data_IF_690086114091
#
_entry.id   IF_690086114091
#
_cell.length_a   1.000
_cell.length_b   1.000
_cell.length_c   1.000
_cell.angle_alpha   90.00
_cell.angle_beta   90.00
_cell.angle_gamma   90.00
#
_symmetry.space_group_name_H-M   'P 1'
#
loop_
_entity.id
_entity.type
_entity.pdbx_description
1 polymer ?
#
# COMPACT_ATOMS: atom_id res chain seq x y z
N UNK A 1 -20.72 49.38 -43.40
CA UNK A 1 -20.98 48.56 -41.91
C UNK A 1 -21.93 47.47 -42.15
N UNK A 2 -22.77 47.27 -43.38
CA UNK A 2 -23.46 46.17 -43.39
C UNK A 2 -23.08 44.96 -44.37
N UNK A 3 -21.86 44.94 -44.45
CA UNK A 3 -21.24 43.82 -44.76
C UNK A 3 -19.97 43.05 -44.06
N UNK A 4 -19.75 43.43 -43.08
CA UNK A 4 -19.08 42.84 -41.68
C UNK A 4 -19.94 41.87 -41.08
N UNK A 5 -21.32 42.28 -40.98
CA UNK A 5 -22.43 41.44 -40.57
C UNK A 5 -22.81 40.09 -41.24
N UNK A 6 -22.98 40.86 -42.34
CA UNK A 6 -23.09 39.43 -43.84
C UNK A 6 -22.50 37.98 -43.49
N UNK A 7 -20.55 38.46 -43.55
CA UNK A 7 -19.64 37.10 -42.92
C UNK A 7 -20.31 36.51 -41.64
N UNK A 8 -20.49 37.31 -40.75
CA UNK A 8 -20.86 36.47 -39.12
C UNK A 8 -21.56 35.31 -39.44
N UNK A 9 -22.66 35.32 -40.31
CA UNK A 9 -23.82 34.44 -40.64
C UNK A 9 -23.82 33.06 -41.54
N UNK A 10 -22.57 33.69 -42.03
CA UNK A 10 -21.72 32.71 -42.94
C UNK A 10 -21.47 31.53 -42.39
N UNK A 11 -21.00 31.37 -40.74
CA UNK A 11 -21.15 30.27 -39.68
C UNK A 11 -22.01 28.88 -40.68
N UNK A 12 -21.59 28.37 -41.60
CA UNK A 12 -21.88 26.78 -41.80
C UNK A 12 -22.04 26.38 -40.62
N UNK A 13 -22.74 25.79 -40.16
CA UNK A 13 -23.53 24.83 -38.86
C UNK A 13 -22.78 23.26 -38.75
N UNK A 14 -20.89 23.63 -38.61
CA UNK A 14 -20.63 22.54 -38.11
C UNK A 14 -21.12 20.77 -38.42
N UNK A 15 -21.51 20.70 -38.76
CA UNK A 15 -22.58 19.10 -38.53
C UNK A 15 -21.55 18.00 -37.71
N UNK A 16 -21.71 17.94 -36.47
CA UNK A 16 -21.23 17.23 -35.59
C UNK A 16 -21.75 16.02 -35.49
N UNK A 17 -20.98 14.74 -36.38
CA UNK A 17 -21.88 13.47 -36.57
C UNK A 17 -21.89 12.66 -35.15
N UNK A 18 -22.67 12.10 -34.54
CA UNK A 18 -23.26 11.71 -33.35
C UNK A 18 -21.96 10.89 -32.86
N UNK A 19 -21.14 9.68 -33.86
CA UNK A 19 -20.31 8.93 -33.59
C UNK A 19 -19.13 9.81 -33.14
N UNK A 20 -18.64 11.20 -33.31
CA UNK A 20 -17.42 11.96 -32.97
C UNK A 20 -17.93 12.52 -31.60
N UNK A 21 -19.08 12.92 -31.05
CA UNK A 21 -19.39 12.96 -29.91
C UNK A 21 -19.24 11.76 -28.91
N UNK A 22 -19.79 10.48 -29.58
CA UNK A 22 -19.21 9.16 -28.85
C UNK A 22 -18.15 9.17 -28.65
N UNK A 23 -16.85 9.17 -29.45
CA UNK A 23 -15.56 9.16 -29.12
C UNK A 23 -14.90 10.15 -28.06
N UNK A 24 -15.48 11.31 -28.38
CA UNK A 24 -14.75 12.35 -27.31
C UNK A 24 -15.47 12.27 -25.73
N UNK A 25 -16.64 12.18 -25.85
CA UNK A 25 -17.16 11.28 -24.13
C UNK A 25 -16.48 10.60 -24.11
N UNK A 26 -16.03 8.80 -24.85
CA UNK A 26 -15.24 7.71 -24.39
C UNK A 26 -13.55 8.60 -23.65
N UNK A 27 -13.14 9.51 -24.65
CA UNK A 27 -12.09 10.00 -24.75
C UNK A 27 -12.01 10.37 -23.51
N UNK A 28 -12.70 11.27 -22.79
CA UNK A 28 -12.88 12.40 -21.37
C UNK A 28 -12.76 10.71 -20.42
N UNK A 29 -13.97 10.09 -20.13
CA UNK A 29 -13.58 8.84 -19.70
C UNK A 29 -12.74 8.26 -19.46
N UNK A 30 -12.00 8.37 -20.51
CA UNK A 30 -10.51 7.24 -20.49
C UNK A 30 -9.75 8.15 -20.07
N UNK A 31 -9.38 8.90 -19.99
CA UNK A 31 -8.48 10.05 -19.35
C UNK A 31 -8.81 10.18 -18.20
N UNK A 32 -10.20 10.22 -17.57
CA UNK A 32 -10.61 10.26 -15.75
C UNK A 32 -10.04 8.79 -15.24
N UNK A 33 -10.65 7.84 -15.68
CA UNK A 33 -10.33 6.07 -15.64
C UNK A 33 -8.70 6.28 -15.67
N UNK A 34 -7.87 6.56 -16.39
CA UNK A 34 -6.69 6.02 -17.12
C UNK A 34 -6.07 5.32 -15.80
N UNK A 35 -5.97 5.83 -14.71
CA UNK A 35 -5.24 5.97 -13.31
C UNK A 35 -5.73 4.59 -12.27
N UNK A 36 -7.22 3.94 -13.09
CA UNK A 36 -7.78 3.20 -12.22
C UNK A 36 -8.01 1.65 -13.18
N UNK A 37 -7.87 2.57 -14.59
CA UNK A 37 -7.84 1.36 -15.62
C UNK A 37 -6.12 0.34 -15.61
N UNK A 38 -4.91 1.43 -15.64
CA UNK A 38 -3.97 1.00 -15.48
C UNK A 38 -3.56 0.16 -14.45
N UNK A 39 -3.76 0.28 -13.02
CA UNK A 39 -3.71 -0.62 -11.69
C UNK A 39 -4.67 -1.70 -11.95
N UNK A 40 -5.49 -1.98 -13.03
CA UNK A 40 -6.32 -2.91 -13.22
C UNK A 40 -5.76 -3.83 -13.57
N UNK A 41 -5.19 -5.50 -13.04
CA UNK A 41 -4.83 -6.56 -13.60
C UNK A 41 -5.23 -7.16 -15.33
N UNK A 42 -6.27 -6.74 -15.17
CA UNK A 42 -7.70 -7.27 -16.35
C UNK A 42 -6.93 -6.22 -17.78
N UNK A 43 -6.99 -5.33 -17.39
CA UNK A 43 -6.42 -4.07 -18.15
C UNK A 43 -5.16 -4.38 -18.81
N UNK A 44 -4.08 -4.89 -18.26
CA UNK A 44 -2.94 -5.75 -18.37
C UNK A 44 -2.83 -7.09 -19.02
N UNK A 45 -3.56 -7.64 -18.88
CA UNK A 45 -3.93 -9.34 -20.00
C UNK A 45 -4.51 -8.96 -21.25
N UNK A 46 -5.74 -7.68 -21.05
CA UNK A 46 -6.54 -7.23 -22.09
C UNK A 46 -5.92 -6.68 -23.27
N UNK A 47 -4.42 -5.45 -22.96
CA UNK A 47 -3.97 -4.70 -23.97
C UNK A 47 -2.78 -5.80 -24.39
N UNK A 48 -2.40 -6.64 -23.44
CA UNK A 48 -1.48 -7.74 -23.83
C UNK A 48 -2.39 -9.09 -25.45
N UNK A 49 -3.16 -9.19 -24.65
CA UNK A 49 -4.18 -9.93 -25.59
C UNK A 49 -4.20 -8.84 -27.06
N UNK A 50 -4.48 -7.97 -27.10
CA UNK A 50 -4.49 -7.08 -28.44
C UNK A 50 -2.98 -6.85 -29.40
N UNK A 51 -2.32 -6.23 -28.27
CA UNK A 51 -1.23 -6.16 -29.09
C UNK A 51 -0.70 -7.69 -29.96
N UNK A 52 -0.41 -8.83 -29.01
CA UNK A 52 -0.73 -10.30 -29.43
C UNK A 52 -1.24 -10.42 -30.60
N UNK A 53 -2.39 -10.29 -30.62
CA UNK A 53 -3.41 -10.72 -31.50
C UNK A 53 -3.32 -9.68 -32.92
N UNK A 54 -2.43 -7.86 -32.71
CA UNK A 54 -1.96 -7.59 -34.08
C UNK A 54 -0.85 -8.32 -34.25
N UNK A 55 -0.02 -8.00 -33.39
CA UNK A 55 1.61 -8.93 -33.83
C UNK A 55 1.49 -9.70 -34.48
N UNK A 56 0.20 -11.28 -34.32
CA UNK A 56 0.54 -12.25 -35.10
C UNK A 56 0.02 -11.53 -36.09
N UNK A 57 -1.19 -10.98 -36.93
CA UNK A 57 -1.26 -10.71 -37.83
C UNK A 57 -0.45 -10.22 -38.62
N UNK A 58 0.65 -9.30 -37.86
CA UNK A 58 1.84 -8.59 -38.81
C UNK A 58 2.68 -9.79 -38.92
N UNK A 59 2.98 -10.61 -38.20
CA UNK A 59 4.02 -12.09 -38.35
C UNK A 59 3.59 -12.55 -39.92
N UNK A 60 2.21 -13.06 -39.71
CA UNK A 60 1.25 -13.64 -41.15
C UNK A 60 1.54 -13.00 -42.30
N UNK A 61 1.64 -11.45 -42.04
CA UNK A 61 1.88 -10.58 -43.36
C UNK A 61 3.33 -10.54 -43.67
N UNK A 62 4.44 -10.59 -42.79
CA UNK A 62 5.71 -10.62 -43.01
C UNK A 62 6.29 -12.03 -43.69
N UNK A 63 5.47 -13.79 -42.96
CA UNK A 63 5.59 -14.59 -43.10
C UNK A 63 5.14 -14.49 -44.97
N UNK A 64 3.82 -14.23 -45.03
CA UNK A 64 3.26 -14.24 -46.41
C UNK A 64 4.02 -13.19 -47.55
N UNK A 65 4.84 -11.89 -46.71
CA UNK A 65 5.71 -11.05 -48.17
C UNK A 65 7.01 -12.29 -48.33
N UNK A 66 7.46 -12.98 -47.34
CA UNK A 66 8.85 -13.85 -47.51
C UNK A 66 8.50 -14.86 -48.57
N UNK A 67 7.03 -15.64 -48.54
CA UNK A 67 6.66 -16.86 -49.09
C UNK A 67 6.64 -16.23 -50.56
N UNK A 68 5.82 -15.09 -50.69
CA UNK A 68 6.00 -14.67 -52.03
C UNK A 68 7.69 -14.21 -52.54
N UNK A 69 8.21 -14.85 -53.41
CA UNK A 69 9.75 -14.99 -54.21
C UNK A 69 9.74 -13.66 -55.23
N UNK A 70 9.13 -12.48 -54.84
CA UNK A 70 8.97 -11.10 -55.58
C UNK A 70 10.70 -10.85 -55.04
N UNK A 71 12.07 -10.90 -56.47
CA UNK A 71 13.04 -10.53 -56.45
C UNK A 71 12.68 -8.67 -55.91
N UNK A 72 12.63 -8.33 -55.27
CA UNK A 72 13.01 -6.98 -54.83
C UNK A 72 14.56 -6.44 -54.78
N UNK A 73 15.27 -5.98 -55.69
CA UNK A 73 16.55 -5.54 -55.74
C UNK A 73 16.27 -4.19 -54.84
N UNK A 74 17.83 -4.32 -54.24
CA UNK A 74 18.28 -3.27 -53.49
C UNK A 74 18.03 -1.69 -53.85
N UNK A 75 16.96 -1.34 -55.01
CA UNK A 75 16.36 -0.12 -55.52
C UNK A 75 15.85 0.59 -54.89
N UNK A 76 15.09 0.13 -53.30
CA UNK A 76 13.84 0.78 -53.08
C UNK A 76 13.69 1.55 -51.41
N UNK A 77 15.15 1.99 -51.30
CA UNK A 77 15.19 2.93 -49.74
C UNK A 77 14.98 4.56 -50.17
N UNK A 78 14.71 5.13 -51.78
CA UNK A 78 13.95 5.78 -52.11
C UNK A 78 12.61 5.87 -52.57
N UNK A 79 11.86 4.83 -52.35
CA UNK A 79 10.44 4.61 -52.69
C UNK A 79 9.65 4.56 -51.53
N UNK A 80 10.40 5.11 -50.19
CA UNK A 80 9.28 4.74 -48.85
C UNK A 80 8.56 6.02 -49.01
N UNK A 81 8.90 6.94 -49.71
CA UNK A 81 7.73 7.95 -49.63
C UNK A 81 6.87 8.11 -50.20
N UNK A 82 7.22 7.36 -51.75
CA UNK A 82 5.90 7.21 -52.64
C UNK A 82 4.98 5.90 -52.55
N UNK A 83 5.66 4.75 -51.80
CA UNK A 83 5.33 3.93 -51.01
C UNK A 83 4.04 3.60 -50.13
N UNK A 84 4.72 5.18 -49.14
CA UNK A 84 3.42 5.60 -48.25
C UNK A 84 2.48 5.95 -48.88
N UNK A 85 2.03 6.32 -50.03
CA UNK A 85 0.97 7.09 -50.57
C UNK A 85 0.24 5.97 -51.51
N UNK A 86 1.04 4.94 -51.86
CA UNK A 86 0.67 3.70 -53.06
C UNK A 86 0.23 3.08 -52.06
N UNK A 87 0.44 2.67 -50.74
CA UNK A 87 0.10 1.77 -49.37
C UNK A 87 -1.37 2.69 -49.11
N UNK A 88 -1.58 3.58 -48.94
CA UNK A 88 -2.45 4.11 -48.65
C UNK A 88 -3.71 3.91 -49.26
N UNK A 89 -3.16 4.03 -50.75
CA UNK A 89 -4.27 3.92 -51.60
C UNK A 89 -4.38 2.63 -51.77
N UNK A 90 -3.64 1.60 -52.10
CA UNK A 90 -4.30 0.55 -52.06
C UNK A 90 -5.00 -0.62 -50.65
N UNK A 91 -4.83 0.06 -49.54
CA UNK A 91 -5.21 -0.27 -48.32
C UNK A 91 -6.52 0.25 -48.31
N UNK A 92 -6.80 1.52 -49.06
CA UNK A 92 -8.29 2.14 -48.99
C UNK A 92 -9.15 1.11 -49.97
N UNK A 93 -8.56 0.90 -51.20
CA UNK A 93 -8.88 -0.20 -52.23
C UNK A 93 -9.62 -1.62 -51.42
N UNK A 94 -8.16 -2.33 -50.71
CA UNK A 94 -8.71 -3.52 -50.14
C UNK A 94 -9.61 -3.43 -49.00
N UNK A 95 -9.59 -2.53 -48.11
CA UNK A 95 -10.64 -2.11 -46.79
C UNK A 95 -11.98 -2.65 -46.92
N UNK A 96 -12.80 -2.93 -48.21
CA UNK A 96 -13.87 -3.62 -48.68
C UNK A 96 -13.61 -4.96 -48.89
N UNK A 97 -12.76 -5.46 -49.61
CA UNK A 97 -12.33 -6.62 -49.92
C UNK A 97 -11.82 -7.41 -48.45
N UNK A 98 -11.09 -6.87 -47.39
CA UNK A 98 -10.73 -7.16 -46.44
C UNK A 98 -11.75 -7.92 -45.37
N UNK A 99 -12.61 -6.49 -45.41
CA UNK A 99 -14.10 -7.08 -44.84
C UNK A 99 -14.90 -7.80 -45.44
N UNK A 100 -15.18 -7.99 -46.76
CA UNK A 100 -15.90 -9.04 -47.00
C UNK A 100 -15.31 -10.30 -47.08
N UNK A 101 -13.98 -10.38 -46.86
CA UNK A 101 -13.29 -11.85 -46.84
C UNK A 101 -13.03 -12.33 -45.10
N UNK A 102 -13.31 -10.92 -44.14
CA UNK A 102 -13.81 -11.22 -42.84
C UNK A 102 -14.96 -12.36 -43.09
N UNK A 103 -16.28 -11.39 -43.62
CA UNK A 103 -17.39 -11.57 -43.29
C UNK A 103 -17.77 -13.37 -43.73
N UNK A 104 -17.42 -13.29 -44.98
CA UNK A 104 -17.25 -14.92 -45.87
C UNK A 104 -16.34 -15.52 -44.90
N UNK A 105 -15.38 -15.93 -44.86
CA UNK A 105 -15.15 -16.60 -43.30
C UNK A 105 -14.92 -16.17 -42.46
N UNK A 106 -16.04 -15.91 -41.64
CA UNK A 106 -15.87 -15.25 -39.93
C UNK A 106 -15.76 -16.73 -39.18
N UNK A 107 -15.75 -17.77 -39.24
CA UNK A 107 -15.75 -19.45 -38.17
C UNK A 107 -14.13 -19.39 -38.58
N UNK A 108 -13.02 -19.33 -39.54
CA UNK A 108 -12.00 -19.37 -39.81
C UNK A 108 -11.08 -18.30 -38.73
N UNK A 109 -11.78 -17.08 -38.97
CA UNK A 109 -11.19 -15.96 -38.80
C UNK A 109 -11.31 -15.57 -37.19
N UNK A 110 -12.60 -16.37 -36.74
CA UNK A 110 -12.61 -16.59 -35.25
C UNK A 110 -11.68 -17.31 -34.33
N UNK A 111 -11.38 -18.41 -35.23
CA UNK A 111 -10.58 -19.36 -34.71
C UNK A 111 -8.88 -19.13 -34.32
N UNK A 112 -8.89 -17.76 -35.54
CA UNK A 112 -7.34 -17.53 -35.47
C UNK A 112 -7.16 -16.50 -34.44
N UNK A 113 -8.41 -15.83 -34.26
CA UNK A 113 -8.37 -14.55 -33.53
C UNK A 113 -8.35 -15.49 -31.41
N UNK A 114 -9.04 -16.49 -31.83
CA UNK A 114 -9.16 -16.76 -30.18
C UNK A 114 -7.74 -17.68 -30.21
N UNK A 115 -7.12 -18.39 -31.17
CA UNK A 115 -5.97 -19.34 -30.61
C UNK A 115 -4.73 -18.35 -30.65
N UNK A 116 -4.55 -16.97 -31.59
CA UNK A 116 -3.83 -16.09 -31.15
C UNK A 116 -3.98 -15.13 -29.92
N UNK A 117 -4.73 -14.78 -29.69
CA UNK A 117 -5.24 -14.38 -27.95
C UNK A 117 -5.26 -15.27 -26.99
N UNK A 118 -5.33 -16.68 -27.56
CA UNK A 118 -4.79 -17.14 -26.03
C UNK A 118 -2.97 -17.85 -26.35
N UNK A 119 -2.21 -17.96 -27.27
CA UNK A 119 -0.82 -17.63 -27.11
C UNK A 119 -0.69 -16.48 -26.19
N UNK A 120 -1.13 -15.23 -27.06
CA UNK A 120 -1.12 -13.88 -26.14
C UNK A 120 -1.09 -14.02 -24.44
N UNK A 121 -1.68 -14.42 -24.13
CA UNK A 121 -2.59 -14.67 -22.90
C UNK A 121 -1.50 -15.05 -22.17
N UNK A 122 -0.95 -16.12 -22.55
CA UNK A 122 0.00 -17.33 -22.04
C UNK A 122 1.22 -16.80 -22.06
N UNK A 123 1.62 -16.01 -22.89
CA UNK A 123 2.51 -15.27 -23.03
C UNK A 123 2.60 -14.59 -21.84
N UNK A 124 1.47 -13.34 -21.91
CA UNK A 124 1.69 -11.98 -20.78
C UNK A 124 1.08 -13.05 -19.39
N UNK A 125 0.78 -14.20 -19.37
CA UNK A 125 0.80 -15.22 -18.06
C UNK A 125 2.17 -14.98 -17.56
N UNK A 126 2.91 -15.29 -18.30
CA UNK A 126 4.17 -16.16 -18.22
C UNK A 126 5.27 -15.30 -17.66
N UNK A 127 4.81 -13.63 -17.87
CA UNK A 127 6.14 -12.92 -18.13
C UNK A 127 5.43 -11.80 -16.76
N UNK A 128 4.22 -12.11 -16.29
CA UNK A 128 3.28 -11.16 -15.21
C UNK A 128 3.35 -10.25 -15.30
N UNK A 129 2.38 -9.23 -14.34
CA UNK A 129 2.00 -7.93 -14.72
C UNK A 129 3.02 -7.26 -13.97
N UNK A 130 3.30 -6.19 -14.73
CA UNK A 130 4.92 -5.18 -13.77
C UNK A 130 4.41 -4.57 -12.70
N UNK A 131 5.29 -4.82 -11.98
CA UNK A 131 5.38 -4.26 -10.02
C UNK A 131 5.85 -3.22 -9.92
N UNK A 132 6.43 -2.30 -11.04
CA UNK A 132 7.66 -1.32 -11.05
C UNK A 132 6.41 -0.31 -10.97
N UNK A 133 6.41 1.03 -9.84
CA UNK A 133 5.45 2.22 -9.83
C UNK A 133 5.49 2.68 -11.21
N UNK A 134 6.79 2.94 -11.74
CA UNK A 134 7.34 3.93 -12.66
C UNK A 134 6.64 3.12 -14.31
N UNK A 135 6.30 1.81 -14.24
CA UNK A 135 5.39 1.49 -15.32
C UNK A 135 4.73 1.76 -15.43
N UNK A 136 3.32 2.08 -14.21
CA UNK A 136 2.08 2.31 -13.86
C UNK A 136 2.02 3.68 -14.61
N UNK A 137 3.27 4.48 -13.95
CA UNK A 137 2.74 6.00 -14.49
C UNK A 137 2.96 6.21 -15.93
N UNK A 138 4.27 5.59 -16.74
CA UNK A 138 4.40 5.20 -17.84
C UNK A 138 2.72 4.86 -18.72
N UNK A 139 2.75 4.16 -18.52
CA UNK A 139 1.19 3.39 -18.70
C UNK A 139 0.04 4.34 -18.60
N UNK A 140 -0.14 5.20 -17.66
CA UNK A 140 -0.97 6.06 -17.48
C UNK A 140 -1.05 7.57 -18.38
N UNK A 141 0.16 7.83 -18.40
CA UNK A 141 0.45 8.69 -19.33
C UNK A 141 0.35 8.58 -21.14
N UNK A 142 0.73 7.52 -21.05
CA UNK A 142 0.05 7.05 -22.97
C UNK A 142 -1.23 6.92 -23.03
N UNK A 143 -1.47 6.26 -21.73
CA UNK A 143 -3.56 6.48 -22.31
C UNK A 143 -3.90 7.70 -22.23
N UNK A 144 -3.09 8.72 -21.56
CA UNK A 144 -3.51 10.22 -21.14
C UNK A 144 -3.64 10.91 -22.81
N UNK A 145 -2.21 10.24 -23.24
CA UNK A 145 -1.97 11.09 -24.41
C UNK A 145 -2.71 10.42 -25.95
N UNK A 146 -3.13 8.79 -25.53
CA UNK A 146 -3.80 9.01 -26.70
C UNK A 146 -5.37 9.10 -26.24
N UNK A 147 -5.99 9.37 -25.48
CA UNK A 147 -7.08 9.96 -25.27
C UNK A 147 -7.44 11.47 -25.52
N UNK A 148 -6.48 12.66 -25.13
CA UNK A 148 -5.90 13.87 -25.92
C UNK A 148 -6.02 13.78 -27.36
N UNK A 149 -5.10 12.97 -27.75
CA UNK A 149 -4.89 12.63 -29.27
C UNK A 149 -6.46 12.52 -29.93
N UNK A 150 -6.92 11.89 -29.42
CA UNK A 150 -8.17 11.18 -29.98
C UNK A 150 -9.18 12.37 -29.81
N UNK A 151 -9.04 13.05 -28.84
CA UNK A 151 -10.12 14.60 -28.78
C UNK A 151 -9.49 15.05 -30.01
N UNK A 152 -8.23 15.37 -30.26
CA UNK A 152 -7.80 16.54 -31.11
C UNK A 152 -7.88 15.82 -32.40
N UNK A 153 -8.17 14.45 -32.96
CA UNK A 153 -8.15 14.00 -34.25
C UNK A 153 -9.88 14.07 -34.59
N UNK A 154 -10.28 13.96 -33.55
CA UNK A 154 -11.96 13.36 -33.69
C UNK A 154 -12.96 14.99 -33.30
N UNK A 155 -12.00 16.39 -33.14
CA UNK A 155 -12.69 17.55 -33.73
C UNK A 155 -12.06 18.68 -34.58
N UNK A 156 -13.01 19.13 -35.67
CA UNK A 156 -12.69 19.61 -36.97
C UNK A 156 -11.93 21.21 -36.38
N UNK A 157 -12.46 21.73 -35.38
CA UNK A 157 -12.42 22.61 -35.14
C UNK A 157 -10.85 22.93 -33.67
N UNK A 158 -9.95 23.33 -34.02
CA UNK A 158 -8.39 23.22 -33.16
C UNK A 158 -9.21 24.31 -31.72
N UNK A 159 -9.85 25.33 -31.73
CA UNK A 159 -10.03 26.01 -30.95
C UNK A 159 -10.91 25.38 -29.83
N UNK A 160 -12.14 24.80 -30.38
CA UNK A 160 -13.06 23.77 -29.08
C UNK A 160 -12.32 22.86 -28.89
N UNK A 161 -11.03 22.18 -29.53
CA UNK A 161 -10.41 20.88 -29.06
C UNK A 161 -9.52 21.29 -28.20
N UNK A 162 -8.62 22.43 -28.07
CA UNK A 162 -7.56 22.80 -27.54
C UNK A 162 -8.60 23.44 -25.88
N UNK A 163 -9.66 24.12 -25.96
CA UNK A 163 -11.01 24.17 -24.40
C UNK A 163 -11.04 22.63 -24.17
N UNK A 164 -11.02 22.06 -24.78
CA UNK A 164 -11.44 20.21 -23.95
C UNK A 164 -10.33 20.04 -23.12
N UNK A 165 -8.71 20.07 -24.28
CA UNK A 165 -7.91 19.46 -23.68
C UNK A 165 -6.92 20.09 -22.50
N UNK A 166 -7.35 20.99 -22.47
CA UNK A 166 -7.03 22.39 -21.82
C UNK A 166 -7.33 22.14 -19.94
N UNK A 167 -8.79 22.23 -19.85
CA UNK A 167 -9.10 21.36 -18.30
C UNK A 167 -8.74 20.08 -18.20
N UNK A 168 -8.62 19.27 -19.45
CA UNK A 168 -8.27 17.80 -18.64
C UNK A 168 -6.93 17.79 -18.12
N UNK A 169 -5.94 18.40 -19.11
CA UNK A 169 -4.84 18.57 -18.45
C UNK A 169 -4.40 19.17 -16.72
N UNK A 170 -5.21 20.45 -17.32
CA UNK A 170 -5.25 20.65 -15.79
C UNK A 170 -5.80 19.82 -14.27
N UNK A 171 -6.75 19.07 -14.77
CA UNK A 171 -7.10 18.53 -14.02
C UNK A 171 -6.36 16.98 -13.31
N UNK A 172 -5.96 16.65 -14.80
CA UNK A 172 -4.87 15.86 -14.64
C UNK A 172 -2.87 16.02 -14.12
N UNK A 173 -3.26 17.32 -13.81
CA UNK A 173 -1.86 18.03 -13.39
C UNK A 173 -1.63 17.94 -11.37
N UNK A 174 -3.08 18.69 -11.53
CA UNK A 174 -3.68 18.96 -10.12
C UNK A 174 -3.90 17.75 -9.18
N UNK A 175 -4.55 16.59 -9.86
CA UNK A 175 -4.45 15.18 -9.44
C UNK A 175 -2.97 14.21 -9.04
N UNK A 176 -2.18 14.73 -9.99
CA UNK A 176 -0.67 14.08 -10.03
C UNK A 176 0.51 14.97 -9.03
N UNK A 177 0.31 16.61 -9.71
CA UNK A 177 1.51 17.09 -8.59
C UNK A 177 0.89 17.85 -7.42
N UNK A 178 -0.41 18.45 -7.61
CA UNK A 178 -0.45 19.25 -6.33
C UNK A 178 -1.34 18.75 -5.39
N UNK A 179 -1.85 17.63 -5.32
CA UNK A 179 -2.36 17.26 -4.01
C UNK A 179 -1.17 16.31 -3.26
N UNK A 180 -0.69 15.05 -3.82
CA UNK A 180 0.42 14.58 -3.05
C UNK A 180 1.07 15.84 -2.54
N UNK A 181 1.47 17.24 -3.42
CA UNK A 181 2.43 18.02 -2.27
C UNK A 181 1.92 18.77 -1.54
N UNK A 182 0.55 19.28 -1.36
CA UNK A 182 -0.02 19.85 -0.42
C UNK A 182 -0.18 19.06 0.15
N UNK A 183 -0.81 17.77 0.32
CA UNK A 183 -0.68 17.09 1.28
C UNK A 183 0.93 16.58 2.44
N UNK A 184 1.76 16.23 1.64
CA UNK A 184 3.19 16.84 2.53
C UNK A 184 3.91 17.72 3.15
N UNK A 185 3.25 19.31 2.65
CA UNK A 185 3.59 20.31 3.23
C UNK A 185 2.41 20.42 4.39
N UNK A 186 1.01 20.06 4.27
CA UNK A 186 0.14 20.10 5.37
C UNK A 186 0.68 19.05 6.36
N UNK A 187 1.05 17.94 5.72
CA UNK A 187 1.66 16.84 7.45
C UNK A 187 3.24 17.66 7.95
N UNK A 188 4.37 18.10 6.85
CA UNK A 188 4.97 18.98 8.03
C UNK A 188 4.91 20.30 8.59
N UNK A 189 3.37 20.86 7.80
CA UNK A 189 3.00 22.20 9.05
C UNK A 189 2.38 21.67 10.49
N UNK A 190 1.46 20.70 10.25
CA UNK A 190 0.96 19.68 11.84
C UNK A 190 1.93 19.46 12.05
N UNK A 191 2.98 18.77 11.59
CA UNK A 191 4.06 17.78 12.47
C UNK A 191 4.67 19.55 13.24
N UNK A 192 5.17 20.41 12.51
CA UNK A 192 5.82 21.63 13.51
C UNK A 192 4.82 22.35 14.60
N UNK A 193 3.42 22.31 13.82
CA UNK A 193 2.19 22.53 15.05
C UNK A 193 2.07 22.15 15.99
N UNK A 194 2.20 20.45 15.78
CA UNK A 194 2.42 19.71 16.89
C UNK A 194 3.58 19.72 18.09
N UNK A 195 4.66 20.25 17.40
CA UNK A 195 6.03 20.42 17.56
C UNK A 195 5.80 22.10 18.89
N UNK A 196 4.93 22.69 18.51
CA UNK A 196 4.97 24.26 18.63
C UNK A 196 3.84 24.49 20.10
N UNK A 197 3.05 23.59 19.63
CA UNK A 197 1.26 23.41 20.31
C UNK A 197 1.57 21.84 20.77
N UNK A 198 2.45 20.99 21.26
CA UNK A 198 1.70 20.03 21.99
C UNK A 198 0.81 19.85 22.56
N UNK A 199 0.05 19.25 22.24
CA UNK A 199 -1.43 18.53 22.91
C UNK A 199 -1.14 18.01 24.16
N UNK A 200 -2.06 19.40 25.43
CA UNK A 200 -1.47 18.41 26.33
C UNK A 200 -1.76 17.13 26.42
N UNK A 201 -1.06 16.74 27.36
CA UNK A 201 -1.50 14.93 27.84
C UNK A 201 -2.09 15.14 28.79
N UNK A 202 -3.40 14.71 28.88
CA UNK A 202 -4.09 14.62 29.64
C UNK A 202 -3.36 13.50 30.76
N UNK A 203 -3.20 13.70 32.06
CA UNK A 203 -2.49 12.60 33.13
C UNK A 203 -3.95 12.39 33.61
N UNK A 204 -3.13 10.77 33.35
CA UNK A 204 -4.40 9.56 33.89
C UNK A 204 -5.06 9.96 35.13
N UNK A 205 -6.06 9.76 35.72
CA UNK A 205 -6.82 10.43 37.03
C UNK A 205 -5.84 9.44 38.02
N UNK A 206 -5.74 9.70 39.26
CA UNK A 206 -5.52 8.33 39.72
C UNK A 206 -5.75 7.13 40.14
N UNK A 207 -7.56 6.94 40.11
CA UNK A 207 -7.87 5.94 39.56
C UNK A 207 -8.04 5.37 37.99
N UNK A 208 -7.49 6.06 37.56
CA UNK A 208 -7.40 5.45 35.90
C UNK A 208 -6.30 4.84 35.92
N UNK A 209 -4.93 5.39 36.41
CA UNK A 209 -3.57 4.94 36.45
C UNK A 209 -3.93 3.30 37.62
N UNK A 210 -4.49 3.38 38.70
CA UNK A 210 -4.48 2.23 39.39
C UNK A 210 -5.66 1.27 38.85
N UNK A 211 -6.31 1.36 38.05
CA UNK A 211 -6.97 0.80 36.93
C UNK A 211 -6.64 -0.11 36.08
N UNK A 212 -5.37 0.53 35.30
CA UNK A 212 -4.41 0.59 33.81
C UNK A 212 -3.37 -0.23 34.74
N UNK A 213 -2.87 -0.36 35.87
CA UNK A 213 -1.82 -1.25 36.61
C UNK A 213 -2.64 -1.97 36.82
N UNK A 214 -3.91 -2.48 37.46
CA UNK A 214 -4.26 -4.07 37.69
C UNK A 214 -4.53 -5.01 36.52
N UNK A 215 -5.18 -3.81 35.51
CA UNK A 215 -5.80 -4.65 34.10
C UNK A 215 -4.28 -4.97 33.20
N UNK A 216 -3.27 -4.15 33.35
CA UNK A 216 -1.94 -4.50 33.19
C UNK A 216 -0.86 -5.84 33.50
N UNK A 217 -1.07 -5.67 35.43
CA UNK A 217 -0.26 -6.81 35.84
C UNK A 217 -1.35 -8.31 35.54
N UNK A 218 -2.90 -7.78 35.67
CA UNK A 218 -3.32 -8.95 35.22
C UNK A 218 -2.99 -9.58 33.92
N UNK A 219 -2.97 -9.13 32.87
CA UNK A 219 -2.65 -9.63 31.61
C UNK A 219 -1.39 -10.16 31.42
N UNK A 220 -0.35 -9.11 31.44
CA UNK A 220 1.03 -9.76 32.13
C UNK A 220 1.53 -10.93 33.03
N UNK A 221 0.96 -11.33 33.92
CA UNK A 221 0.51 -12.60 34.89
C UNK A 221 0.08 -13.51 34.18
N UNK A 222 -1.45 -13.12 33.10
CA UNK A 222 -1.62 -14.74 32.06
C UNK A 222 -0.70 -14.62 31.26
N UNK A 223 -0.26 -13.97 30.90
CA UNK A 223 0.98 -13.95 29.60
C UNK A 223 1.90 -14.88 30.27
N UNK A 224 2.61 -14.68 31.35
CA UNK A 224 3.28 -15.04 31.78
C UNK A 224 3.44 -16.94 32.36
N UNK A 225 1.79 -17.08 32.88
CA UNK A 225 1.45 -18.30 32.63
C UNK A 225 1.59 -18.90 31.56
N UNK A 226 1.03 -18.55 30.41
CA UNK A 226 1.05 -19.49 29.09
C UNK A 226 2.30 -19.77 28.77
N UNK A 227 3.14 -18.77 28.85
CA UNK A 227 4.71 -18.55 28.93
C UNK A 227 5.69 -19.81 29.33
N UNK A 228 5.26 -20.59 30.32
CA UNK A 228 5.32 -21.59 31.29
C UNK A 228 4.48 -23.21 30.85
N UNK A 229 3.65 -22.77 30.20
CA UNK A 229 3.00 -23.73 30.00
C UNK A 229 3.15 -24.48 28.37
N UNK A 230 3.84 -23.65 27.33
CA UNK A 230 4.19 -23.64 26.23
C UNK A 230 5.35 -24.69 26.38
N UNK A 231 5.49 -25.53 25.53
CA UNK A 231 6.91 -26.59 25.12
C UNK A 231 7.90 -26.05 24.58
N UNK A 232 7.81 -24.59 23.86
CA UNK A 232 8.88 -23.69 23.34
C UNK A 232 9.80 -23.03 24.69
N UNK A 233 9.18 -22.76 25.55
CA UNK A 233 9.99 -22.13 26.90
C UNK A 233 10.97 -22.95 27.31
N UNK A 234 11.85 -22.37 28.34
CA UNK A 234 12.84 -22.59 28.83
C UNK A 234 12.88 -22.54 30.54
N UNK A 235 11.35 -23.24 30.49
CA UNK A 235 10.43 -23.42 31.90
C UNK A 235 11.15 -24.26 32.98
N UNK A 236 12.15 -25.13 32.64
CA UNK A 236 12.97 -25.81 33.57
C UNK A 236 14.37 -25.28 33.64
N UNK A 237 14.77 -24.44 33.07
CA UNK A 237 16.18 -23.31 33.71
C UNK A 237 15.33 -22.55 34.12
N UNK A 238 14.77 -21.47 34.47
CA UNK A 238 14.05 -20.93 35.32
C UNK A 238 13.55 -21.17 36.54
N UNK A 239 12.82 -22.61 36.38
CA UNK A 239 12.86 -23.36 37.74
C UNK A 239 13.60 -24.19 39.13
N UNK A 240 14.98 -23.79 37.93
CA UNK A 240 16.40 -24.35 38.75
C UNK A 240 16.78 -23.07 39.10
N UNK A 241 16.62 -21.46 38.98
CA UNK A 241 17.27 -20.65 39.15
C UNK A 241 16.06 -20.08 39.92
N UNK A 242 15.05 -19.97 40.38
CA UNK A 242 14.17 -19.76 40.95
C UNK A 242 14.41 -20.24 42.43
N UNK A 243 14.41 -19.30 43.65
CA UNK A 243 14.33 -19.57 45.01
C UNK A 243 13.21 -20.23 45.49
N UNK A 244 11.89 -20.35 45.17
CA UNK A 244 10.99 -21.00 45.42
C UNK A 244 10.11 -21.71 44.41
N UNK A 245 10.77 -22.61 43.74
CA UNK A 245 10.14 -23.33 42.59
C UNK A 245 8.61 -24.22 42.75
N UNK A 246 8.13 -24.27 44.28
CA UNK A 246 7.09 -24.62 44.63
C UNK A 246 6.07 -23.67 44.55
N UNK A 247 6.08 -22.28 44.46
CA UNK A 247 5.57 -21.15 44.25
C UNK A 247 5.23 -21.16 43.41
N UNK A 248 6.32 -20.99 42.45
CA UNK A 248 6.13 -20.73 41.17
C UNK A 248 5.22 -21.98 40.07
N UNK A 249 5.20 -23.24 40.66
CA UNK A 249 4.58 -23.85 39.66
C UNK A 249 2.78 -23.97 40.55
N UNK A 250 2.45 -23.66 41.61
CA UNK A 250 1.36 -23.17 42.05
C UNK A 250 0.78 -21.84 41.63
N UNK A 251 1.43 -21.08 41.05
CA UNK A 251 1.28 -19.98 40.53
C UNK A 251 1.00 -20.46 38.62
N UNK A 252 1.30 -21.22 37.91
CA UNK A 252 1.50 -21.58 36.77
C UNK A 252 0.28 -22.82 36.56
N UNK A 253 0.15 -23.30 37.73
CA UNK A 253 -0.98 -23.95 37.54
C UNK A 253 -2.82 -23.07 37.99
N UNK A 254 -2.31 -21.70 38.69
CA UNK A 254 -3.45 -20.91 38.80
C UNK A 254 -4.26 -21.45 40.28
N UNK A 255 -3.35 -22.43 40.91
CA UNK A 255 -3.74 -22.76 42.31
C UNK A 255 -3.77 -21.53 43.51
N UNK A 256 -2.24 -20.55 43.21
CA UNK A 256 -2.23 -19.51 43.77
C UNK A 256 -1.92 -18.00 43.00
N UNK A 257 -2.47 -17.07 43.85
CA UNK A 257 -2.07 -15.68 43.21
C UNK A 257 -0.35 -15.63 42.73
N UNK A 258 0.37 -14.27 41.97
CA UNK A 258 1.61 -13.98 42.15
C UNK A 258 2.12 -13.76 43.46
N UNK A 259 1.47 -13.12 44.86
CA UNK A 259 0.95 -12.46 45.98
C UNK A 259 0.67 -13.68 46.73
N UNK A 260 1.21 -14.17 48.20
CA UNK A 260 0.83 -14.71 49.00
C UNK A 260 -0.11 -13.95 49.99
N UNK A 261 -1.47 -14.33 50.50
CA UNK A 261 -1.94 -13.23 51.58
C UNK A 261 -0.83 -13.05 52.60
N UNK A 262 -0.16 -13.79 53.31
CA UNK A 262 0.90 -13.28 54.01
C UNK A 262 1.88 -12.52 53.71
N UNK A 263 2.71 -11.92 52.70
CA UNK A 263 3.46 -11.52 51.82
C UNK A 263 2.84 -10.26 52.17
N UNK A 264 1.63 -10.04 51.13
CA UNK A 264 0.37 -8.76 50.95
C UNK A 264 0.24 -8.34 52.46
N UNK A 265 -0.41 -9.07 53.49
CA UNK A 265 -0.24 -8.76 54.81
C UNK A 265 0.79 -7.91 55.95
N UNK A 266 1.82 -8.90 55.49
CA UNK A 266 3.26 -8.49 55.57
C UNK A 266 3.51 -7.11 55.15
N UNK A 267 3.77 -6.64 53.84
CA UNK A 267 3.45 -5.37 52.75
C UNK A 267 2.27 -4.24 53.36
N UNK A 268 0.93 -4.79 54.02
CA UNK A 268 0.18 -3.87 54.33
C UNK A 268 0.36 -3.37 55.76
N UNK A 269 1.32 -4.35 56.80
CA UNK A 269 1.81 -4.07 57.87
C UNK A 269 2.99 -3.22 57.88
N UNK A 270 3.90 -3.21 57.03
CA UNK A 270 4.95 -2.71 57.08
C UNK A 270 4.71 -1.07 56.54
N UNK A 271 3.61 -0.93 55.38
CA UNK A 271 3.33 0.49 54.93
C UNK A 271 2.57 1.07 56.39
N UNK A 272 2.14 0.16 56.56
CA UNK A 272 0.99 1.08 58.03
C UNK A 272 2.36 1.06 59.55
N UNK A 273 3.24 0.70 59.36
CA UNK A 273 4.39 0.66 60.43
C UNK A 273 5.41 1.76 60.40
N UNK A 274 5.54 1.84 59.52
CA UNK A 274 6.68 2.41 58.84
C UNK A 274 6.55 4.02 58.55
N UNK A 275 5.03 4.69 58.99
CA UNK A 275 4.56 5.55 59.70
C UNK A 275 5.14 6.74 58.71
N UNK A 276 4.98 6.12 56.94
CA UNK A 276 5.07 7.53 56.22
C UNK A 276 3.70 7.72 55.79
N UNK A 277 3.57 8.81 56.99
CA UNK A 277 2.27 9.63 56.88
C UNK A 277 2.59 11.06 55.24
N UNK A 278 2.10 10.03 54.29
CA UNK A 278 2.33 11.08 53.03
C UNK A 278 1.01 12.48 53.42
N UNK A 279 1.64 13.59 53.47
CA UNK A 279 1.40 14.32 54.18
C UNK A 279 -0.70 14.85 53.35
N UNK A 280 -1.46 14.48 53.57
CA UNK A 280 -2.94 14.56 52.89
C UNK A 280 -3.67 15.81 53.10
N UNK A 281 -2.71 17.06 53.96
CA UNK A 281 -3.33 17.85 53.67
C UNK A 281 -2.03 18.53 53.24
N UNK A 282 -1.94 19.41 51.96
CA UNK A 282 -1.38 20.25 51.18
C UNK A 282 -2.56 22.23 52.05
N UNK A 283 -2.30 22.47 52.55
CA UNK A 283 -3.14 23.77 52.90
C UNK A 283 -2.28 24.90 51.68
N UNK A 284 -3.26 24.90 51.25
CA UNK A 284 -3.14 26.48 49.82
C UNK A 284 -2.74 27.95 50.75
N UNK A 285 -1.61 27.75 51.14
CA UNK A 285 -1.33 29.16 50.90
C UNK A 285 0.30 29.58 51.04
N UNK A 286 0.36 30.65 49.87
CA UNK A 286 1.80 31.24 49.35
C UNK A 286 2.32 31.33 50.98
N UNK A 287 3.83 30.87 51.06
CA UNK A 287 4.73 31.60 51.54
C UNK A 287 5.80 31.18 51.98
N UNK A 288 6.85 31.56 50.99
CA UNK A 288 8.35 31.07 51.39
C UNK A 288 9.11 29.82 51.89
N UNK A 289 9.70 29.30 50.75
CA UNK A 289 10.33 28.17 51.12
C UNK A 289 11.78 28.70 51.38
N UNK A 290 11.73 28.16 52.68
CA UNK A 290 13.33 27.78 53.34
C UNK A 290 13.47 25.75 53.00
N UNK A 291 14.14 25.67 51.95
CA UNK A 291 14.21 24.50 51.53
C UNK A 291 15.35 24.08 52.44
N UNK A 292 15.89 23.75 53.13
CA UNK A 292 16.87 22.76 53.87
C UNK A 292 17.12 21.77 52.48
N UNK A 293 18.36 22.28 51.06
CA UNK A 293 18.75 21.85 50.53
C UNK A 293 19.91 20.84 51.13
N UNK A 294 20.08 19.63 51.30
CA UNK A 294 20.89 19.00 51.43
C UNK A 294 22.09 19.18 50.32
N UNK A 295 23.26 19.57 50.36
CA UNK A 295 24.02 20.28 49.74
C UNK A 295 25.12 18.84 49.39
N UNK A 296 25.00 18.43 48.58
CA UNK A 296 25.70 17.24 48.24
C UNK A 296 27.11 18.06 48.32
N UNK A 297 27.81 17.68 49.13
CA UNK A 297 29.37 18.18 49.68
C UNK A 297 30.54 17.76 48.51
N UNK A 298 31.41 18.21 48.11
CA UNK A 298 32.27 18.15 46.71
C UNK A 298 32.82 16.93 46.32
N UNK A 299 33.32 16.17 47.88
CA UNK A 299 33.76 15.11 48.14
C UNK A 299 32.69 13.83 47.37
N UNK A 300 31.00 14.12 47.75
CA UNK A 300 30.09 13.24 47.80
C UNK A 300 30.01 13.47 46.16
N UNK A 301 30.23 14.67 45.69
CA UNK A 301 29.64 14.42 43.91
C UNK A 301 31.19 13.44 43.51
N UNK A 302 32.52 13.67 43.93
CA UNK A 302 33.48 12.52 43.09
C UNK A 302 33.07 11.39 43.09
N UNK A 303 32.81 11.05 44.35
CA UNK A 303 32.18 10.25 44.29
C UNK A 303 31.32 9.33 43.31
N UNK A 304 29.98 9.85 43.01
CA UNK A 304 29.24 9.77 42.45
C UNK A 304 30.24 9.71 40.47
N UNK A 305 30.38 10.52 40.57
CA UNK A 305 31.39 10.89 39.49
C UNK A 305 32.32 9.75 39.36
N UNK A 306 33.07 9.45 39.96
CA UNK A 306 34.25 7.85 40.17
C UNK A 306 33.09 6.55 39.72
N UNK A 307 31.61 6.61 40.78
CA UNK A 307 30.93 5.49 40.22
C UNK A 307 30.21 5.33 38.93
N UNK A 308 29.79 6.80 38.03
CA UNK A 308 29.18 6.85 36.84
C UNK A 308 30.58 7.07 35.92
N UNK A 309 31.95 7.11 36.30
CA UNK A 309 32.63 6.50 35.65
C UNK A 309 33.09 5.19 35.30
N UNK A 310 32.93 4.29 36.44
CA UNK A 310 33.37 2.98 36.79
C UNK A 310 32.14 1.88 35.68
N UNK A 311 30.75 2.95 35.97
CA UNK A 311 29.50 2.41 35.70
C UNK A 311 29.53 2.08 33.99
N UNK A 312 30.23 3.39 33.43
CA UNK A 312 30.58 3.42 31.34
C UNK A 312 31.84 3.21 31.19
N UNK A 313 32.67 3.15 31.90
CA UNK A 313 34.10 1.68 31.87
C UNK A 313 33.34 0.29 31.93
N UNK A 314 32.50 -0.18 32.59
CA UNK A 314 32.06 -0.93 32.22
C UNK A 314 31.18 -0.95 30.69
N UNK A 315 31.51 -1.56 29.88
CA UNK A 315 30.75 -1.30 28.89
C UNK A 315 29.16 -2.92 29.12
N UNK A 316 28.57 -2.02 28.45
CA UNK A 316 27.00 -3.49 28.18
C UNK A 316 27.91 -4.52 27.92
N UNK A 317 28.00 -5.68 28.49
CA UNK A 317 28.44 -6.85 27.77
C UNK A 317 26.91 -7.11 27.23
N UNK A 318 26.43 -6.82 26.27
CA UNK A 318 25.64 -7.15 25.46
C UNK A 318 25.44 -8.85 26.17
N UNK A 319 24.22 -8.82 27.01
CA UNK A 319 23.66 -10.40 27.23
C UNK A 319 22.70 -10.26 26.21
N UNK A 320 22.88 -10.13 24.45
CA UNK A 320 22.43 -10.55 23.56
C UNK A 320 22.36 -12.10 23.88
N UNK A 321 20.91 -13.22 24.16
CA UNK A 321 21.39 -14.39 24.44
C UNK A 321 21.09 -14.90 23.10
N UNK A 322 21.94 -14.93 22.54
CA UNK A 322 22.22 -15.90 20.77
C UNK A 322 21.83 -17.32 20.78
N UNK A 323 20.75 -17.65 20.52
CA UNK A 323 19.86 -19.05 20.03
C UNK A 323 21.04 -18.67 19.15
N UNK A 324 22.26 -19.84 19.46
CA UNK A 324 22.76 -20.50 18.72
C UNK A 324 22.19 -21.23 17.88
N UNK A 325 21.40 -21.54 16.59
CA UNK A 325 20.68 -22.74 16.36
C UNK A 325 22.02 -23.17 16.02
N UNK A 326 22.50 -24.65 16.47
CA UNK A 326 23.90 -25.62 16.20
C UNK A 326 22.81 -26.32 14.32
N UNK A 327 23.40 -25.62 13.38
CA UNK A 327 23.39 -26.57 12.23
C UNK A 327 23.78 -27.61 12.40
N UNK A 328 23.00 -28.73 12.49
CA UNK A 328 23.36 -30.40 12.20
C UNK A 328 23.35 -30.40 10.62
N UNK A 329 24.24 -30.62 10.10
CA UNK A 329 24.65 -31.04 8.53
C UNK A 329 24.56 -32.45 8.28
N UNK A 330 23.55 -33.03 8.22
CA UNK A 330 22.87 -34.27 8.02
C UNK A 330 21.77 -34.89 7.41
N UNK A 331 21.57 -33.95 6.15
CA UNK A 331 20.80 -35.11 5.02
C UNK A 331 19.48 -35.31 5.07
N UNK A 332 18.54 -35.39 3.56
CA UNK A 332 17.02 -34.85 3.56
C UNK A 332 16.26 -35.98 3.59
N UNK A 333 14.87 -35.88 4.22
CA UNK A 333 13.79 -36.63 4.03
C UNK A 333 12.02 -36.27 4.29
N UNK A 334 11.69 -35.73 3.67
CA UNK A 334 10.15 -36.13 3.77
C UNK A 334 9.18 -35.28 3.91
N UNK A 335 8.79 -34.51 3.42
CA UNK A 335 6.97 -34.35 2.85
C UNK A 335 6.28 -33.35 3.91
N UNK A 336 6.22 -32.21 3.13
CA UNK A 336 5.12 -31.01 3.11
C UNK A 336 3.80 -31.82 2.69
N UNK A 337 2.72 -32.30 3.03
CA UNK A 337 1.77 -32.43 2.18
C UNK A 337 0.68 -31.20 3.41
N UNK A 338 0.29 -30.12 2.80
CA UNK A 338 -0.79 -29.78 3.72
C UNK A 338 -2.17 -29.51 3.24
N UNK A 339 -3.24 -30.32 2.86
CA UNK A 339 -4.54 -30.15 2.47
C UNK A 339 -5.61 -29.48 4.20
N UNK A 340 -5.63 -28.35 3.25
CA UNK A 340 -7.26 -27.90 2.99
C UNK A 340 -8.22 -28.23 4.00
N UNK A 341 -9.26 -27.11 4.14
CA UNK A 341 -10.24 -27.54 4.70
C UNK A 341 -10.34 -27.12 6.13
N UNK A 342 -11.52 -26.24 6.57
CA UNK A 342 -12.69 -25.84 6.26
C UNK A 342 -12.95 -24.58 7.55
N UNK A 343 -13.20 -23.61 7.28
CA UNK A 343 -14.16 -22.69 8.46
C UNK A 343 -15.60 -23.20 8.24
N UNK A 344 -16.06 -23.23 9.43
CA UNK A 344 -17.57 -23.11 9.22
C UNK A 344 -18.29 -22.20 10.77
N UNK A 345 -18.70 -21.10 10.43
CA UNK A 345 -19.73 -20.33 11.44
C UNK A 345 -20.62 -21.30 11.62
N UNK A 346 -21.71 -21.24 12.83
CA UNK A 346 -22.66 -19.69 12.99
C UNK A 346 -22.48 -19.96 14.62
N UNK A 347 -23.50 -19.29 15.43
CA UNK A 347 -24.85 -18.36 15.22
C UNK A 347 -24.75 -17.04 16.46
N UNK A 348 -25.32 -15.98 15.93
CA UNK A 348 -25.22 -14.82 16.70
C UNK A 348 -26.83 -15.20 17.28
N UNK A 349 -27.11 -14.65 18.64
CA UNK A 349 -27.96 -15.14 19.39
C UNK A 349 -28.37 -13.58 19.81
N UNK A 350 -29.66 -13.08 19.65
CA UNK A 350 -30.07 -11.91 20.24
C UNK A 350 -30.22 -11.42 21.97
N UNK A 351 -29.95 -10.32 22.40
CA UNK A 351 -29.98 -9.77 23.54
C UNK A 351 -31.28 -8.80 23.50
N UNK A 352 -32.53 -9.35 23.61
CA UNK A 352 -33.84 -8.39 23.74
C UNK A 352 -34.33 -8.29 25.29
N UNK A 353 -33.88 -7.29 25.85
CA UNK A 353 -34.64 -6.73 27.77
C UNK A 353 -34.55 -5.20 27.36
N UNK A 354 -35.89 -4.70 27.04
CA UNK A 354 -36.58 -4.02 28.24
C UNK A 354 -35.96 -2.74 28.89
N UNK A 355 -36.26 -1.71 28.63
CA UNK A 355 -37.71 -0.86 29.38
C UNK A 355 -37.64 0.14 29.22
N UNK A 356 -39.33 0.75 29.45
CA UNK A 356 -39.35 2.59 28.92
C UNK A 356 -39.22 3.48 27.86
#
# INVERSE_FOLDING_TARGET
>A
MGDAKADFDRVEPTVIEPYQVGLVLGSIVLFLNARRLVRSTVFYYLMGCLIGVFSSVFLLVYVLTKLLPMRLSTATTGTVLAGYAFSSYVMYNMWGYVWSLIVAYQTYFTYYVCSSASFALLFCYWQGPPSNPRTYDVMQWTLQLISTLTVYLCLPDHYVSLGIIAPLLLVGFIRGQLIPSIGKIHGKMRHMRNRWFPTPRELLTQEEYDQEADEYTRQELEHLRDLYRSPDSSSFKVLARCKNPRKLARFVEGADDHISELEASEYSHVLSSSGFDYPRDLPDDDDEAEGNSYMITDEEWELIERERARRKSRSPRSSHLSYTVLADTSSPQRRRIALSVGGSTPRRRNQSESRS
#
